data_IF_875744310296
#
_entry.id   IF_875744310296
#
_cell.length_a   1.000
_cell.length_b   1.000
_cell.length_c   1.000
_cell.angle_alpha   90.00
_cell.angle_beta   90.00
_cell.angle_gamma   90.00
#
_symmetry.space_group_name_H-M   'P 1'
#
loop_
_entity.id
_entity.type
_entity.pdbx_description
1 polymer ?
#
# COMPACT_ATOMS: atom_id res chain seq x y z
N UNK A 1 33.00 82.50 142.49
CA UNK A 1 34.16 81.24 142.23
C UNK A 1 33.76 80.34 141.88
N UNK A 2 32.90 79.47 142.96
CA UNK A 2 32.29 77.99 142.93
C UNK A 2 31.05 77.63 141.78
N UNK A 3 30.01 79.03 141.68
CA UNK A 3 29.40 78.87 140.68
C UNK A 3 29.85 78.71 139.19
N UNK A 4 30.29 79.03 138.77
CA UNK A 4 31.51 79.57 137.52
C UNK A 4 32.44 78.43 137.25
N UNK A 5 32.78 77.59 138.09
CA UNK A 5 33.62 76.38 137.85
C UNK A 5 32.47 75.15 138.05
N UNK A 6 31.39 75.21 138.77
CA UNK A 6 29.96 74.25 138.38
C UNK A 6 29.15 74.40 136.85
N UNK A 7 29.12 76.22 136.76
CA UNK A 7 28.65 76.05 134.98
C UNK A 7 29.38 75.67 133.94
N UNK A 8 31.02 75.81 133.98
CA UNK A 8 32.44 74.61 133.84
C UNK A 8 32.45 73.40 133.35
N UNK A 9 31.91 72.72 134.57
CA UNK A 9 32.22 71.60 135.23
C UNK A 9 31.07 70.62 134.09
N UNK A 10 29.32 71.22 134.00
CA UNK A 10 28.70 71.02 133.66
C UNK A 10 28.14 71.38 132.10
N UNK A 11 29.49 72.27 131.45
CA UNK A 11 29.47 72.42 130.12
C UNK A 11 30.58 71.77 129.70
N UNK A 12 31.40 71.50 130.28
CA UNK A 12 32.32 70.18 129.61
C UNK A 12 32.13 68.79 130.02
N UNK A 13 30.93 68.26 131.00
CA UNK A 13 30.03 66.92 130.76
C UNK A 13 28.98 66.87 129.48
N UNK A 14 28.94 68.14 129.92
CA UNK A 14 27.47 68.36 128.16
C UNK A 14 28.54 68.56 126.88
N UNK A 15 29.47 68.78 127.15
CA UNK A 15 30.30 69.20 126.01
C UNK A 15 30.70 66.81 125.53
N UNK A 16 31.17 66.66 126.76
CA UNK A 16 31.50 65.02 127.12
C UNK A 16 30.74 64.65 126.51
N UNK A 17 29.22 64.41 126.67
CA UNK A 17 28.63 63.72 126.33
C UNK A 17 27.82 64.21 124.86
N UNK A 18 28.14 65.08 124.52
CA UNK A 18 27.50 65.54 122.90
C UNK A 18 28.83 65.22 122.00
N UNK A 19 29.87 64.79 122.36
CA UNK A 19 30.91 64.04 121.79
C UNK A 19 30.61 63.09 121.55
N UNK A 20 30.40 62.46 122.71
CA UNK A 20 30.30 60.52 122.62
C UNK A 20 28.85 60.27 121.65
N UNK A 21 27.89 60.98 122.00
CA UNK A 21 26.77 60.89 120.99
C UNK A 21 27.53 61.19 119.22
N UNK A 22 28.59 62.40 119.00
CA UNK A 22 28.66 62.14 117.56
C UNK A 22 29.60 61.42 117.42
N UNK A 23 30.75 60.72 118.64
CA UNK A 23 31.35 59.90 118.07
C UNK A 23 30.29 58.51 117.73
N UNK A 24 29.22 58.30 118.44
CA UNK A 24 28.26 57.10 117.94
C UNK A 24 27.61 56.95 116.79
N UNK A 25 27.33 58.60 116.28
CA UNK A 25 26.59 58.76 115.41
C UNK A 25 27.63 58.71 114.15
N UNK A 26 28.96 59.05 114.25
CA UNK A 26 30.11 58.99 113.26
C UNK A 26 30.06 57.22 113.25
N UNK A 27 30.25 56.64 114.06
CA UNK A 27 30.20 54.88 113.92
C UNK A 27 28.91 54.60 113.48
N UNK A 28 28.10 54.91 113.69
CA UNK A 28 26.92 54.47 112.98
C UNK A 28 27.04 54.74 111.55
N UNK A 29 26.78 56.27 111.03
CA UNK A 29 27.16 56.44 109.91
C UNK A 29 28.49 55.49 109.33
N UNK A 30 29.66 55.36 109.61
CA UNK A 30 30.63 54.50 109.25
C UNK A 30 29.85 52.60 108.77
N UNK A 31 29.26 52.42 109.87
CA UNK A 31 28.75 50.64 109.50
C UNK A 31 27.52 51.24 108.23
N UNK A 32 26.63 51.78 108.61
CA UNK A 32 25.78 51.88 106.93
C UNK A 32 26.52 52.44 106.12
N UNK A 33 27.58 53.29 105.92
CA UNK A 33 28.61 53.11 104.48
C UNK A 33 29.18 52.25 104.11
N UNK A 34 29.49 51.37 105.36
CA UNK A 34 30.28 50.13 105.40
C UNK A 34 29.43 49.08 104.86
N UNK A 35 28.43 48.88 105.41
CA UNK A 35 26.73 47.76 104.86
C UNK A 35 26.86 48.22 103.06
N UNK A 36 27.00 49.82 102.99
CA UNK A 36 25.93 50.00 102.10
C UNK A 36 26.81 49.73 100.75
N UNK A 37 28.55 49.61 101.29
CA UNK A 37 29.44 49.62 99.98
C UNK A 37 29.33 48.23 99.68
N UNK A 38 29.40 47.20 101.12
CA UNK A 38 29.36 45.51 100.67
C UNK A 38 28.06 45.08 100.57
N UNK A 39 27.29 45.96 99.90
CA UNK A 39 25.91 45.23 99.56
C UNK A 39 25.66 45.28 98.21
N UNK A 40 26.26 46.93 97.73
CA UNK A 40 26.52 47.10 96.62
C UNK A 40 27.77 46.62 96.21
N UNK A 41 28.84 46.38 96.36
CA UNK A 41 29.88 45.42 96.11
C UNK A 41 29.35 43.80 95.62
N UNK A 42 28.59 43.29 96.36
CA UNK A 42 28.11 42.09 96.42
C UNK A 42 26.76 42.52 95.24
N UNK A 43 25.97 43.28 95.00
CA UNK A 43 25.07 43.63 93.99
C UNK A 43 25.97 43.67 92.72
N UNK A 44 26.30 44.41 92.94
CA UNK A 44 27.76 44.27 91.25
C UNK A 44 28.07 42.97 90.87
N UNK A 45 28.78 42.16 91.56
CA UNK A 45 29.01 40.74 91.71
C UNK A 45 27.71 40.15 90.95
N UNK A 46 27.19 40.04 91.80
CA UNK A 46 25.97 39.37 91.32
C UNK A 46 25.20 39.43 89.77
N UNK A 47 25.44 40.89 89.37
CA UNK A 47 25.30 41.19 87.96
C UNK A 47 26.26 40.36 87.07
N UNK A 48 27.62 40.62 87.46
CA UNK A 48 28.43 40.08 87.29
C UNK A 48 28.47 38.78 86.34
N UNK A 49 28.19 38.52 87.52
CA UNK A 49 28.43 36.48 87.29
C UNK A 49 27.01 36.42 86.51
N UNK A 50 26.03 37.01 87.03
CA UNK A 50 24.60 36.63 85.90
C UNK A 50 24.69 37.26 84.44
N UNK A 51 25.52 37.87 84.07
CA UNK A 51 25.58 38.50 82.95
C UNK A 51 26.53 37.68 82.33
N UNK A 52 27.81 37.01 83.13
CA UNK A 52 28.40 36.12 82.36
C UNK A 52 27.83 34.53 82.20
N UNK A 53 26.99 34.47 83.18
CA UNK A 53 26.03 33.09 83.14
C UNK A 53 25.29 32.82 81.63
N UNK A 54 24.52 34.15 81.63
CA UNK A 54 23.54 34.74 80.42
C UNK A 54 24.77 35.10 79.08
N UNK A 55 25.73 35.04 78.81
CA UNK A 55 26.57 34.94 77.95
C UNK A 55 27.27 33.70 77.69
N UNK A 56 27.38 32.95 78.78
CA UNK A 56 28.02 31.86 78.22
C UNK A 56 26.66 30.64 78.01
N UNK A 57 25.59 31.20 78.72
CA UNK A 57 24.02 30.43 77.87
C UNK A 57 23.98 30.54 76.43
N UNK A 58 24.13 31.88 75.95
CA UNK A 58 23.83 31.96 74.96
C UNK A 58 24.85 31.90 73.80
N UNK A 59 26.34 31.69 74.48
CA UNK A 59 27.16 31.02 73.59
C UNK A 59 27.08 29.45 73.09
N UNK A 60 26.71 29.00 74.37
CA UNK A 60 25.95 27.34 74.47
C UNK A 60 25.38 27.46 73.40
N UNK A 61 24.00 27.62 73.57
CA UNK A 61 22.96 27.75 72.61
C UNK A 61 23.39 28.34 71.17
N UNK A 62 23.56 28.96 70.51
CA UNK A 62 24.35 29.27 69.74
C UNK A 62 25.22 28.12 69.12
N UNK A 63 25.85 27.46 69.69
CA UNK A 63 26.72 26.29 69.15
C UNK A 63 25.98 25.45 68.94
N UNK A 64 25.22 24.94 69.70
CA UNK A 64 23.90 23.78 69.76
C UNK A 64 23.11 24.02 68.98
N UNK A 65 22.56 25.27 67.84
CA UNK A 65 22.03 25.66 66.82
C UNK A 65 22.58 25.29 65.81
N UNK A 66 23.96 25.75 65.86
CA UNK A 66 24.84 25.66 64.47
C UNK A 66 25.03 24.03 64.59
N UNK A 67 25.25 23.02 65.60
CA UNK A 67 25.78 21.88 65.53
C UNK A 67 24.51 21.12 64.88
N UNK A 68 23.36 21.69 65.28
CA UNK A 68 21.96 21.12 64.90
C UNK A 68 21.71 21.29 63.38
N UNK A 69 22.07 22.58 62.67
CA UNK A 69 22.18 23.28 61.26
C UNK A 69 23.17 22.14 60.54
N UNK A 70 24.14 21.69 61.22
CA UNK A 70 25.05 21.16 60.10
C UNK A 70 24.60 19.79 59.91
N UNK A 71 23.92 18.80 61.57
CA UNK A 71 23.87 17.96 61.73
C UNK A 71 22.86 17.70 60.06
N UNK A 72 21.80 18.97 60.15
CA UNK A 72 20.41 18.78 59.23
C UNK A 72 21.11 19.00 57.76
N UNK A 73 22.17 19.90 57.65
CA UNK A 73 22.67 19.99 56.16
C UNK A 73 22.79 18.71 55.59
N UNK A 74 24.00 17.78 56.57
CA UNK A 74 24.92 16.74 56.18
C UNK A 74 23.61 15.63 56.36
N UNK A 75 22.65 15.62 57.37
CA UNK A 75 21.46 14.58 57.13
C UNK A 75 20.97 14.82 55.61
N UNK A 76 20.72 16.00 55.13
CA UNK A 76 19.82 16.38 54.05
C UNK A 76 20.69 16.03 52.23
N UNK A 77 22.26 16.75 52.97
CA UNK A 77 23.34 16.04 52.07
C UNK A 77 22.97 14.75 51.41
N UNK A 78 23.29 13.33 52.33
CA UNK A 78 23.42 12.79 52.27
C UNK A 78 21.86 11.92 51.99
N UNK A 79 20.76 12.63 51.97
CA UNK A 79 19.07 11.95 51.73
C UNK A 79 19.56 11.89 50.39
N UNK A 80 20.19 13.37 49.61
CA UNK A 80 19.83 14.08 48.03
C UNK A 80 21.00 13.01 47.84
N UNK A 81 21.46 13.01 48.43
CA UNK A 81 22.82 11.79 47.44
C UNK A 81 22.56 9.95 47.14
N UNK A 82 21.67 10.05 47.88
CA UNK A 82 20.93 8.39 47.95
C UNK A 82 20.14 8.57 47.14
N UNK A 83 19.27 9.77 47.51
CA UNK A 83 18.23 9.49 46.18
C UNK A 83 18.23 9.89 44.72
N UNK A 84 19.39 10.77 44.19
CA UNK A 84 20.39 10.86 43.08
C UNK A 84 20.49 9.83 42.87
N UNK A 85 21.50 8.65 43.55
CA UNK A 85 21.88 7.53 43.12
C UNK A 85 20.71 6.31 42.68
N UNK A 86 20.02 6.66 43.45
CA UNK A 86 18.48 5.60 43.31
C UNK A 86 18.18 5.63 42.40
N UNK A 87 17.84 7.05 41.74
CA UNK A 87 16.82 7.46 40.43
C UNK A 87 18.28 6.81 39.54
N UNK A 88 19.24 7.34 39.42
CA UNK A 88 20.21 6.78 38.61
C UNK A 88 20.30 5.58 38.49
N UNK A 89 20.29 4.46 38.96
CA UNK A 89 19.93 3.34 39.05
C UNK A 89 18.54 2.67 38.38
N UNK A 90 17.54 3.57 39.05
CA UNK A 90 16.36 2.99 38.34
C UNK A 90 16.33 3.47 36.79
N UNK A 91 16.69 4.63 36.34
CA UNK A 91 17.18 5.16 34.97
C UNK A 91 18.13 4.32 34.16
N UNK A 92 18.83 3.38 35.05
CA UNK A 92 19.55 2.61 33.95
C UNK A 92 18.96 1.35 33.97
N UNK A 93 18.08 0.61 35.09
CA UNK A 93 17.31 -0.30 35.06
C UNK A 93 16.13 -0.63 33.67
N UNK A 94 15.20 0.66 33.63
CA UNK A 94 14.52 1.16 32.87
C UNK A 94 15.16 1.46 31.57
N UNK A 95 16.64 1.63 30.94
CA UNK A 95 17.43 1.62 29.71
C UNK A 95 17.79 0.06 29.36
N UNK A 96 18.23 -0.17 30.48
CA UNK A 96 17.83 -1.89 30.65
C UNK A 96 17.07 -3.00 29.62
N UNK A 97 16.14 -2.66 30.61
CA UNK A 97 14.63 -3.06 30.43
C UNK A 97 14.48 -3.18 28.93
N UNK A 98 14.40 -1.64 28.23
CA UNK A 98 14.10 -1.11 27.14
C UNK A 98 15.47 -2.15 26.30
N UNK A 99 16.22 -2.09 26.29
CA UNK A 99 16.92 -2.60 25.62
C UNK A 99 16.59 -4.30 25.62
N UNK A 100 16.58 -4.39 26.50
CA UNK A 100 16.10 -6.08 26.15
C UNK A 100 14.55 -6.67 25.50
N UNK A 101 13.84 -5.36 25.84
CA UNK A 101 12.30 -5.60 24.88
C UNK A 101 12.86 -5.50 23.82
N UNK A 102 13.60 -4.12 22.75
CA UNK A 102 14.10 -4.04 21.67
C UNK A 102 14.73 -5.07 21.25
N UNK A 103 15.75 -6.10 21.90
CA UNK A 103 16.35 -7.03 21.28
C UNK A 103 15.50 -8.54 21.00
N UNK A 104 14.48 -7.94 21.82
CA UNK A 104 13.63 -9.26 21.51
C UNK A 104 12.70 -9.09 20.28
N UNK A 105 12.17 -7.94 20.39
CA UNK A 105 11.17 -7.62 19.22
C UNK A 105 12.46 -7.62 17.57
N UNK A 106 13.51 -7.45 17.45
CA UNK A 106 14.45 -7.57 16.55
C UNK A 106 14.95 -9.04 16.17
N UNK A 107 14.67 -9.92 17.40
CA UNK A 107 14.49 -11.58 17.05
C UNK A 107 13.53 -12.01 16.92
N UNK A 108 12.60 -11.34 17.29
CA UNK A 108 11.00 -11.78 16.61
C UNK A 108 10.65 -11.55 14.67
N UNK A 109 11.18 -9.91 14.55
CA UNK A 109 11.44 -9.33 13.13
C UNK A 109 12.14 -10.24 12.36
N UNK A 110 13.08 -10.87 12.86
CA UNK A 110 14.21 -11.76 12.02
C UNK A 110 13.70 -12.83 11.52
N UNK A 111 12.82 -13.74 12.67
CA UNK A 111 12.29 -15.40 13.07
C UNK A 111 11.13 -14.51 12.01
N UNK A 112 10.40 -14.07 11.83
CA UNK A 112 9.16 -13.90 11.04
C UNK A 112 9.71 -13.34 9.07
N UNK A 113 10.95 -12.85 9.22
CA UNK A 113 11.61 -12.34 8.10
C UNK A 113 12.22 -13.82 7.70
N UNK A 114 12.69 -14.39 8.52
CA UNK A 114 13.38 -15.89 7.85
C UNK A 114 11.80 -16.80 7.26
N UNK A 115 10.70 -16.97 8.10
CA UNK A 115 9.67 -17.40 7.46
C UNK A 115 9.22 -16.79 6.22
N UNK A 116 9.23 -15.29 5.95
CA UNK A 116 8.56 -15.27 4.43
C UNK A 116 10.12 -15.46 3.55
N UNK A 117 10.81 -15.54 3.84
CA UNK A 117 12.02 -16.10 2.71
C UNK A 117 11.84 -17.40 2.63
N UNK A 118 11.55 -18.09 3.50
CA UNK A 118 11.32 -19.28 3.22
C UNK A 118 10.27 -19.73 2.41
N UNK A 119 9.02 -19.19 2.96
CA UNK A 119 8.06 -19.23 2.15
C UNK A 119 8.22 -18.65 0.72
N UNK A 120 8.85 -17.34 0.29
CA UNK A 120 9.24 -16.85 -0.94
C UNK A 120 10.02 -18.20 -1.92
N UNK A 121 11.32 -19.23 -1.00
CA UNK A 121 11.51 -20.03 -1.96
C UNK A 121 10.90 -20.96 -2.24
N UNK A 122 10.39 -21.32 -1.46
CA UNK A 122 8.84 -22.59 -1.72
C UNK A 122 8.02 -22.56 -2.56
N UNK A 123 7.69 -20.56 -2.65
CA UNK A 123 6.91 -20.57 -3.79
C UNK A 123 7.81 -21.00 -5.19
N UNK A 124 8.50 -20.12 -4.94
CA UNK A 124 10.14 -19.81 -6.58
C UNK A 124 9.84 -21.31 -7.20
N UNK A 125 10.28 -22.06 -6.31
CA UNK A 125 10.08 -23.80 -6.53
C UNK A 125 9.15 -24.54 -7.40
N UNK A 126 7.99 -24.34 -6.91
CA UNK A 126 6.90 -24.42 -6.98
C UNK A 126 6.29 -23.98 -8.61
N UNK A 127 6.53 -22.60 -8.78
CA UNK A 127 6.89 -21.66 -10.07
C UNK A 127 7.76 -22.45 -10.97
N UNK A 128 8.82 -23.19 -11.07
CA UNK A 128 9.89 -23.44 -11.35
C UNK A 128 9.41 -24.99 -11.94
N UNK A 129 9.04 -25.66 -10.97
CA UNK A 129 8.18 -27.02 -11.55
C UNK A 129 6.96 -26.95 -12.25
N UNK A 130 6.04 -25.90 -11.85
CA UNK A 130 5.05 -25.83 -13.02
C UNK A 130 6.01 -25.30 -14.35
N UNK A 131 6.50 -24.43 -14.51
CA UNK A 131 7.25 -24.14 -15.60
C UNK A 131 7.80 -25.29 -16.19
N UNK A 132 8.52 -26.48 -15.67
CA UNK A 132 8.57 -27.35 -16.20
C UNK A 132 7.88 -28.26 -16.52
N UNK A 133 6.56 -28.49 -16.02
CA UNK A 133 5.33 -29.34 -16.42
C UNK A 133 5.14 -28.97 -17.86
N UNK A 134 5.03 -27.12 -17.66
CA UNK A 134 3.91 -26.71 -18.90
C UNK A 134 5.04 -27.09 -19.95
N UNK A 135 6.46 -26.51 -20.08
CA UNK A 135 7.09 -27.01 -21.48
C UNK A 135 7.17 -28.23 -21.20
N UNK A 136 7.13 -29.28 -20.48
CA UNK A 136 7.09 -30.57 -20.92
C UNK A 136 5.63 -31.20 -21.72
N UNK A 137 4.80 -31.02 -21.33
CA UNK A 137 3.30 -30.94 -21.67
C UNK A 137 3.76 -30.23 -23.22
N UNK A 138 4.14 -29.31 -23.12
CA UNK A 138 3.74 -28.47 -24.91
C UNK A 138 4.90 -28.97 -25.60
N UNK A 139 6.06 -29.97 -25.35
CA UNK A 139 7.32 -30.73 -26.10
C UNK A 139 5.99 -31.84 -26.48
N UNK A 140 5.62 -32.46 -25.80
CA UNK A 140 4.51 -33.56 -25.86
C UNK A 140 3.42 -33.76 -26.79
N UNK A 141 2.78 -32.24 -26.51
CA UNK A 141 1.80 -32.13 -27.89
C UNK A 141 2.38 -31.57 -28.83
N UNK A 142 3.66 -30.63 -29.59
CA UNK A 142 4.55 -30.45 -30.64
C UNK A 142 4.85 -31.81 -31.31
N UNK A 143 5.37 -32.80 -30.29
CA UNK A 143 5.49 -33.83 -30.95
C UNK A 143 4.55 -35.07 -31.71
N UNK A 144 3.41 -34.83 -30.75
CA UNK A 144 2.00 -35.56 -31.11
C UNK A 144 1.38 -34.85 -32.65
N UNK A 145 1.61 -33.16 -32.84
CA UNK A 145 0.98 -32.29 -33.33
C UNK A 145 1.97 -32.84 -35.00
N UNK A 146 3.25 -32.97 -34.82
CA UNK A 146 3.99 -33.63 -35.96
C UNK A 146 3.86 -34.74 -36.70
N UNK A 147 3.63 -35.74 -35.67
CA UNK A 147 3.17 -37.12 -36.05
C UNK A 147 1.98 -36.93 -36.88
N UNK A 148 0.86 -36.46 -36.56
CA UNK A 148 -0.33 -36.06 -37.11
C UNK A 148 0.01 -35.40 -38.51
N UNK A 149 0.39 -34.55 -38.42
CA UNK A 149 0.48 -33.64 -39.54
C UNK A 149 1.27 -34.51 -40.99
N UNK A 150 2.64 -35.65 -40.54
CA UNK A 150 3.20 -36.52 -41.43
C UNK A 150 2.29 -37.52 -41.87
N UNK A 151 1.11 -38.05 -40.96
CA UNK A 151 0.18 -38.37 -41.16
C UNK A 151 -0.71 -38.66 -42.44
N UNK A 152 -1.31 -37.03 -42.25
CA UNK A 152 -2.08 -36.41 -42.80
C UNK A 152 -1.04 -36.53 -44.65
N UNK A 153 -0.03 -35.68 -44.36
CA UNK A 153 0.63 -35.38 -46.16
C UNK A 153 0.76 -37.05 -46.36
N UNK A 154 1.21 -37.89 -45.88
CA UNK A 154 0.76 -39.43 -46.21
C UNK A 154 -0.49 -39.94 -46.61
N UNK A 155 -1.44 -39.73 -46.27
CA UNK A 155 -2.59 -39.66 -46.40
C UNK A 155 -2.96 -39.01 -48.14
N UNK A 156 -2.25 -37.88 -47.79
CA UNK A 156 -2.86 -36.72 -49.23
C UNK A 156 -1.96 -37.17 -50.35
N UNK A 157 -1.19 -37.60 -50.25
CA UNK A 157 0.28 -38.35 -51.15
C UNK A 157 -0.51 -39.67 -51.56
N UNK A 158 -1.37 -40.28 -50.70
CA UNK A 158 -1.73 -41.58 -51.52
C UNK A 158 -2.67 -41.22 -52.14
N UNK A 159 -3.39 -40.10 -52.03
CA UNK A 159 -5.21 -39.73 -52.70
C UNK A 159 -4.69 -39.56 -53.94
N UNK A 160 -3.52 -38.59 -54.02
CA UNK A 160 -2.83 -37.97 -55.42
C UNK A 160 -2.61 -38.93 -56.31
N UNK A 161 -1.62 -40.01 -55.68
CA UNK A 161 -1.47 -41.47 -56.48
C UNK A 161 -2.85 -42.18 -57.17
N UNK A 162 -3.79 -42.08 -56.22
CA UNK A 162 -4.85 -42.85 -56.92
C UNK A 162 -5.60 -42.42 -57.56
N UNK A 163 -5.57 -40.61 -57.57
CA UNK A 163 -6.34 -40.35 -58.67
C UNK A 163 -5.48 -40.12 -59.76
N UNK A 164 -4.50 -40.09 -59.66
CA UNK A 164 -3.51 -40.70 -61.33
C UNK A 164 -3.43 -41.72 -61.91
N UNK A 165 -3.51 -43.12 -60.88
CA UNK A 165 -4.11 -44.27 -61.44
C UNK A 165 -5.64 -44.18 -61.65
N UNK A 166 -6.77 -43.69 -61.33
CA UNK A 166 -8.05 -43.57 -61.54
C UNK A 166 -8.24 -42.73 -63.22
N UNK A 167 -7.23 -41.45 -63.52
CA UNK A 167 -7.22 -40.97 -64.54
C UNK A 167 -6.56 -41.85 -65.91
N UNK A 168 -5.50 -42.67 -65.42
CA UNK A 168 -4.95 -43.20 -66.25
C UNK A 168 -5.95 -44.21 -66.83
N UNK A 169 -6.56 -45.02 -65.84
CA UNK A 169 -8.06 -46.17 -66.54
C UNK A 169 -8.85 -45.21 -66.98
N UNK A 170 -9.27 -44.13 -66.87
CA UNK A 170 -10.69 -43.40 -67.64
C UNK A 170 -10.09 -43.16 -68.55
N UNK A 171 -8.52 -42.77 -68.94
CA UNK A 171 -8.48 -42.54 -70.47
C UNK A 171 -8.58 -43.08 -71.05
N UNK A 172 -7.93 -44.87 -70.79
CA UNK A 172 -8.14 -46.05 -71.21
C UNK A 172 -9.95 -46.07 -71.69
N UNK A 173 -10.25 -46.11 -70.95
CA UNK A 173 -11.91 -46.34 -71.13
C UNK A 173 -12.24 -45.62 -72.05
N UNK A 174 -12.11 -44.43 -72.13
CA UNK A 174 -12.46 -43.22 -72.94
C UNK A 174 -11.93 -43.52 -74.41
N UNK A 175 -10.57 -43.86 -74.79
CA UNK A 175 -9.96 -44.84 -76.09
C UNK A 175 -10.80 -46.03 -76.14
N UNK A 176 -11.01 -46.89 -75.26
CA UNK A 176 -11.77 -48.36 -75.97
C UNK A 176 -13.32 -47.75 -76.01
N UNK A 177 -14.26 -46.44 -75.22
CA UNK A 177 -15.52 -46.19 -76.09
C UNK A 177 -15.09 -45.49 -77.89
N UNK A 178 -14.23 -45.02 -77.68
CA UNK A 178 -13.77 -44.22 -79.76
C UNK A 178 -13.76 -45.83 -80.28
N UNK A 179 -13.33 -46.84 -79.43
CA UNK A 179 -12.64 -47.80 -81.17
C UNK A 179 -14.31 -48.52 -80.97
N UNK A 180 -14.71 -48.87 -79.99
CA UNK A 180 -16.12 -49.32 -79.88
C UNK A 180 -17.21 -48.69 -80.53
N UNK A 181 -17.04 -47.39 -81.15
CA UNK A 181 -17.86 -46.48 -81.66
C UNK A 181 -17.41 -46.99 -83.39
N UNK A 182 -16.20 -46.76 -83.49
CA UNK A 182 -15.44 -46.61 -84.84
C UNK A 182 -15.72 -48.25 -85.49
N UNK A 183 -15.52 -49.53 -84.54
CA UNK A 183 -16.53 -50.85 -84.38
C UNK A 183 -18.24 -50.48 -85.35
N UNK A 184 -18.87 -50.00 -84.10
CA UNK A 184 -20.00 -49.68 -84.53
C UNK A 184 -20.29 -49.27 -86.12
N UNK A 185 -20.09 -48.34 -86.25
CA UNK A 185 -19.93 -47.29 -87.72
C UNK A 185 -19.70 -48.23 -88.95
N UNK A 186 -18.61 -49.16 -88.87
CA UNK A 186 -18.03 -49.87 -89.83
C UNK A 186 -18.91 -50.84 -90.12
N UNK A 187 -19.60 -51.46 -88.72
CA UNK A 187 -20.21 -52.31 -88.97
C UNK A 187 -22.26 -52.08 -89.95
N UNK A 188 -22.49 -50.72 -89.22
CA UNK A 188 -23.29 -49.77 -90.28
C UNK A 188 -22.88 -49.35 -91.28
N UNK A 189 -22.43 -49.74 -91.89
CA UNK A 189 -21.34 -49.17 -92.91
C UNK A 189 -21.70 -50.38 -93.77
N UNK A 190 -21.25 -51.86 -93.47
CA UNK A 190 -21.36 -53.12 -94.12
C UNK A 190 -22.82 -53.52 -94.06
N UNK A 191 -23.84 -53.46 -93.25
CA UNK A 191 -24.90 -53.40 -93.26
C UNK A 191 -25.72 -52.61 -94.42
N UNK A 192 -25.17 -51.49 -94.40
CA UNK A 192 -26.05 -50.48 -95.32
C UNK A 192 -25.62 -51.09 -96.66
N UNK A 193 -24.16 -51.77 -97.00
CA UNK A 193 -23.72 -52.31 -98.31
C UNK A 193 -24.30 -53.39 -98.63
N UNK A 194 -24.64 -54.32 -97.92
CA UNK A 194 -25.42 -55.46 -97.64
C UNK A 194 -27.01 -55.30 -98.60
N UNK A 195 -27.53 -54.63 -97.68
CA UNK A 195 -28.92 -53.97 -97.53
C UNK A 195 -29.87 -55.07 -96.56
N UNK A 196 -28.93 -55.02 -95.64
CA UNK A 196 -29.59 -56.34 -94.18
C UNK A 196 -30.42 -54.97 -93.33
N UNK A 197 -30.90 -53.79 -93.80
CA UNK A 197 -31.55 -52.68 -92.85
C UNK A 197 -32.91 -52.64 -94.05
N UNK A 198 -33.52 -53.18 -94.51
CA UNK A 198 -34.70 -52.93 -94.85
C UNK A 198 -36.01 -54.00 -94.23
N UNK A 199 -35.82 -54.07 -93.16
CA UNK A 199 -37.52 -54.28 -92.32
C UNK A 199 -36.92 -54.22 -90.50
N UNK A 200 -37.17 -52.80 -90.70
CA UNK A 200 -38.32 -52.19 -89.07
C UNK A 200 -38.21 -50.95 -89.30
N UNK A 201 -39.57 -50.49 -89.16
CA UNK A 201 -39.93 -49.50 -89.15
C UNK A 201 -41.41 -49.33 -88.66
N UNK A 202 -41.85 -48.40 -87.50
CA UNK A 202 -41.54 -47.04 -87.30
C UNK A 202 -41.63 -46.69 -86.06
N UNK A 203 -41.25 -45.40 -85.34
CA UNK A 203 -41.10 -43.92 -84.76
C UNK A 203 -41.94 -44.17 -83.67
N UNK A 204 -41.03 -43.23 -82.89
CA UNK A 204 -41.53 -41.75 -81.56
C UNK A 204 -40.69 -41.13 -81.59
N UNK A 205 -41.45 -39.94 -82.71
CA UNK A 205 -40.95 -38.25 -82.20
C UNK A 205 -39.69 -37.63 -81.49
N UNK A 206 -38.95 -36.93 -81.71
CA UNK A 206 -38.15 -36.18 -81.69
C UNK A 206 -37.88 -35.18 -80.61
N UNK A 207 -36.60 -34.96 -80.04
CA UNK A 207 -36.31 -33.00 -79.32
C UNK A 207 -34.86 -33.42 -79.43
N UNK A 208 -34.60 -32.18 -79.96
CA UNK A 208 -33.97 -30.86 -79.78
C UNK A 208 -32.23 -31.47 -79.59
N UNK A 209 -30.93 -31.48 -80.37
CA UNK A 209 -29.73 -31.83 -80.14
C UNK A 209 -29.18 -30.13 -79.97
N UNK A 210 -28.62 -29.45 -78.57
CA UNK A 210 -27.73 -28.49 -78.96
C UNK A 210 -26.59 -28.85 -79.15
N UNK A 211 -26.04 -28.44 -80.42
CA UNK A 211 -25.25 -27.91 -80.77
C UNK A 211 -24.33 -27.12 -80.28
N UNK A 212 -23.14 -26.97 -79.13
CA UNK A 212 -21.97 -26.56 -78.73
C UNK A 212 -20.58 -27.19 -79.40
N UNK A 213 -20.34 -26.65 -80.58
CA UNK A 213 -18.76 -26.73 -81.31
C UNK A 213 -18.53 -25.25 -80.65
N UNK A 214 -17.28 -25.57 -79.93
CA UNK A 214 -16.56 -24.42 -79.75
C UNK A 214 -15.69 -23.57 -80.22
N UNK A 215 -16.36 -22.43 -80.56
CA UNK A 215 -15.53 -21.35 -81.81
C UNK A 215 -14.51 -20.43 -80.74
N UNK A 216 -13.36 -20.59 -81.11
CA UNK A 216 -12.15 -19.60 -80.58
C UNK A 216 -12.37 -18.43 -81.40
N UNK A 217 -12.85 -17.31 -81.50
CA UNK A 217 -12.39 -15.90 -82.31
C UNK A 217 -11.76 -14.74 -81.45
N UNK A 218 -10.84 -14.34 -81.60
CA UNK A 218 -10.39 -13.42 -81.39
C UNK A 218 -11.24 -12.15 -81.49
N UNK A 219 -11.47 -10.83 -80.77
CA UNK A 219 -11.32 -9.40 -81.37
C UNK A 219 -11.46 -8.71 -80.13
N UNK A 220 -10.25 -7.92 -80.35
CA UNK A 220 -10.08 -6.64 -80.09
C UNK A 220 -11.56 -5.46 -79.78
N UNK A 221 -11.63 -4.75 -78.64
CA UNK A 221 -12.13 -3.66 -78.30
C UNK A 221 -11.77 -2.90 -76.99
N UNK A 222 -10.95 -1.83 -77.48
CA UNK A 222 -10.46 -0.87 -76.32
C UNK A 222 -11.36 -0.07 -76.01
N UNK A 223 -10.74 0.87 -74.90
CA UNK A 223 -11.48 1.86 -74.32
C UNK A 223 -12.57 1.57 -73.27
N UNK A 224 -12.45 1.21 -71.94
CA UNK A 224 -12.94 2.05 -71.22
C UNK A 224 -12.02 2.72 -69.70
N UNK A 225 -11.24 3.52 -69.96
CA UNK A 225 -10.91 4.75 -69.23
C UNK A 225 -10.08 3.69 -67.78
N UNK A 226 -8.75 3.67 -67.98
CA UNK A 226 -7.89 3.98 -66.80
C UNK A 226 -7.72 4.82 -65.68
N UNK A 227 -8.72 4.87 -64.35
CA UNK A 227 -8.37 5.73 -63.27
C UNK A 227 -7.12 5.16 -62.79
N UNK A 228 -5.88 6.29 -62.13
CA UNK A 228 -5.06 5.81 -61.89
C UNK A 228 -5.44 5.61 -60.68
N UNK A 229 -4.77 4.28 -59.77
CA UNK A 229 -4.39 4.11 -58.67
C UNK A 229 -3.07 3.91 -58.67
N UNK A 230 -2.76 5.00 -57.41
CA UNK A 230 -1.12 5.18 -57.36
C UNK A 230 -0.50 4.22 -56.45
N UNK A 231 0.38 3.36 -56.99
CA UNK A 231 0.93 2.50 -56.83
C UNK A 231 1.88 2.69 -55.91
N UNK A 232 1.37 2.38 -54.33
CA UNK A 232 2.27 1.94 -53.12
C UNK A 232 3.15 0.92 -53.52
N UNK A 233 3.95 1.47 -53.16
CA UNK A 233 5.78 0.82 -53.21
C UNK A 233 5.01 0.28 -51.71
N UNK A 234 5.03 -0.82 -51.36
CA UNK A 234 5.35 -1.79 -50.19
C UNK A 234 6.40 -1.86 -49.81
N UNK A 235 6.94 -0.76 -48.58
CA UNK A 235 7.80 -1.00 -48.32
C UNK A 235 7.48 -1.53 -47.09
N UNK A 236 8.84 -2.87 -47.11
CA UNK A 236 8.60 -4.26 -46.17
C UNK A 236 9.19 -3.75 -45.22
N UNK A 237 8.15 -3.27 -44.23
CA UNK A 237 7.74 -2.48 -42.70
C UNK A 237 7.05 -2.98 -42.18
N UNK A 238 6.02 -4.04 -42.52
CA UNK A 238 4.68 -3.77 -41.36
C UNK A 238 4.10 -5.51 -40.72
N UNK A 239 5.51 -6.02 -40.29
CA UNK A 239 5.07 -6.97 -39.44
C UNK A 239 4.75 -6.08 -38.37
N UNK A 240 3.79 -6.80 -37.36
CA UNK A 240 3.45 -6.38 -36.26
C UNK A 240 2.40 -5.00 -35.82
N UNK A 241 1.40 -5.26 -36.27
CA UNK A 241 -0.10 -5.20 -35.59
C UNK A 241 -0.53 -6.02 -34.35
N UNK A 242 0.34 -5.81 -33.32
CA UNK A 242 0.31 -6.75 -32.26
C UNK A 242 -1.15 -6.21 -31.56
N UNK A 243 -2.33 -7.09 -31.66
CA UNK A 243 -3.32 -6.64 -30.70
C UNK A 243 -3.51 -7.31 -29.63
N UNK A 244 -2.54 -7.03 -28.69
CA UNK A 244 -3.28 -7.51 -27.61
C UNK A 244 -3.70 -7.06 -26.51
N UNK A 245 -4.78 -7.53 -26.47
CA UNK A 245 -6.03 -7.02 -25.32
C UNK A 245 -5.40 -7.25 -23.95
N UNK A 246 -5.64 -6.12 -23.48
CA UNK A 246 -4.99 -5.67 -22.04
C UNK A 246 -6.28 -6.02 -20.99
N UNK A 247 -6.78 -7.49 -20.56
CA UNK A 247 -7.13 -7.52 -19.85
C UNK A 247 -6.79 -7.39 -18.12
N UNK A 248 -7.59 -7.11 -17.56
CA UNK A 248 -6.86 -6.59 -15.47
C UNK A 248 -7.74 -7.78 -14.65
N UNK A 249 -6.55 -7.78 -14.09
CA UNK A 249 -6.72 -8.60 -12.95
C UNK A 249 -7.03 -7.97 -11.34
N UNK A 250 -8.02 -7.78 -11.12
CA UNK A 250 -8.56 -7.05 -10.02
C UNK A 250 -8.75 -7.65 -8.72
N UNK A 251 -8.06 -7.21 -7.76
CA UNK A 251 -8.68 -7.53 -5.87
C UNK A 251 -9.22 -6.22 -5.34
N UNK A 252 -9.73 -6.61 -4.33
CA UNK A 252 -10.13 -6.02 -3.63
C UNK A 252 -10.64 -6.38 -2.12
N UNK A 253 -10.59 -5.65 -1.09
CA UNK A 253 -10.01 -6.34 0.33
C UNK A 253 -11.40 -4.28 0.86
N UNK A 254 -11.96 -5.08 1.88
CA UNK A 254 -12.95 -4.02 2.46
C UNK A 254 -13.27 -4.05 4.18
N UNK A 255 -12.61 -3.34 5.20
CA UNK A 255 -13.06 -3.42 6.73
C UNK A 255 -13.96 -2.79 6.85
N UNK A 256 -14.57 -2.45 6.07
CA UNK A 256 -16.06 -1.78 6.52
C UNK A 256 -17.20 -2.59 4.96
N UNK A 257 -18.65 -1.89 5.86
CA UNK A 257 -19.24 -2.10 4.51
C UNK A 257 -19.19 -1.06 3.52
N UNK A 258 -18.38 -0.23 2.92
CA UNK A 258 -18.24 0.20 2.10
C UNK A 258 -17.35 -0.48 1.42
N UNK A 259 -17.68 -0.41 0.14
CA UNK A 259 -16.44 -1.21 -0.96
C UNK A 259 -16.24 -0.27 -2.02
N UNK A 260 -15.59 -0.31 -2.64
CA UNK A 260 -15.11 0.56 -3.62
C UNK A 260 -15.02 -0.78 -4.93
N UNK A 261 -16.09 -0.11 -5.60
CA UNK A 261 -17.24 -1.34 -6.62
C UNK A 261 -16.29 -1.32 -8.28
N UNK A 262 -16.15 0.18 -8.35
CA UNK A 262 -15.27 -0.23 -9.71
C UNK A 262 -13.84 1.17 -9.39
N UNK A 263 -12.95 1.18 -10.42
CA UNK A 263 -12.27 1.83 -10.65
C UNK A 263 -11.38 2.25 -11.74
N UNK A 264 -11.84 3.22 -12.84
CA UNK A 264 -11.06 3.10 -14.14
C UNK A 264 -9.97 3.22 -14.58
N UNK A 265 -9.59 1.93 -15.48
CA UNK A 265 -7.75 2.22 -15.60
C UNK A 265 -6.91 3.19 -16.24
N UNK A 266 -7.92 3.81 -16.47
CA UNK A 266 -7.65 5.01 -18.05
C UNK A 266 -7.66 6.39 -16.93
N UNK A 267 -8.08 6.43 -15.37
CA UNK A 267 -8.50 7.23 -14.69
C UNK A 267 -9.98 8.49 -15.21
N UNK A 268 -10.44 7.69 -15.43
CA UNK A 268 -12.37 8.38 -15.23
C UNK A 268 -12.86 8.67 -14.25
N UNK A 269 -12.99 7.79 -13.61
CA UNK A 269 -13.65 7.74 -12.32
C UNK A 269 -13.40 6.65 -11.39
N UNK A 270 -13.70 6.99 -9.64
CA UNK A 270 -13.93 5.81 -8.95
C UNK A 270 -15.19 5.46 -8.40
N UNK A 271 -15.91 4.32 -8.50
CA UNK A 271 -16.97 3.93 -8.18
C UNK A 271 -17.44 3.28 -6.60
N UNK A 272 -17.78 4.07 -5.87
CA UNK A 272 -18.07 3.32 -4.13
C UNK A 272 -19.33 2.76 -3.59
N UNK A 273 -19.49 1.51 -3.03
CA UNK A 273 -21.02 1.20 -3.13
C UNK A 273 -21.26 0.81 -1.48
N UNK A 274 -22.10 0.88 -0.61
CA UNK A 274 -22.33 0.60 0.51
C UNK A 274 -23.17 -0.61 0.34
N UNK A 275 -22.58 -1.79 0.85
CA UNK A 275 -22.95 -3.13 0.70
C UNK A 275 -23.44 -3.65 2.00
N UNK A 276 -23.85 -2.68 3.25
CA UNK A 276 -24.36 -3.23 4.49
C UNK A 276 -25.44 -2.56 4.45
N UNK A 277 -25.94 -2.95 5.69
CA UNK A 277 -27.43 -2.76 5.91
C UNK A 277 -28.06 -1.27 6.30
N UNK A 278 -26.22 -0.67 6.93
CA UNK A 278 -26.60 0.42 7.63
C UNK A 278 -26.00 1.84 6.91
N UNK A 279 -26.98 3.06 7.50
CA UNK A 279 -26.36 3.83 7.00
C UNK A 279 -25.15 4.31 7.22
N UNK A 280 -24.22 4.76 6.31
CA UNK A 280 -22.48 5.15 6.72
C UNK A 280 -22.54 6.72 6.47
N UNK A 281 -21.43 7.47 7.37
CA UNK A 281 -21.32 8.80 7.32
C UNK A 281 -19.69 8.71 7.10
N UNK A 282 -19.03 8.85 5.16
CA UNK A 282 -18.03 9.10 4.72
C UNK A 282 -17.64 10.47 4.71
N UNK A 283 -18.34 10.97 5.67
CA UNK A 283 -17.67 12.86 6.40
C UNK A 283 -16.29 12.58 5.98
N UNK A 284 -15.05 13.80 5.61
CA UNK A 284 -13.88 13.81 5.84
C UNK A 284 -13.06 12.56 5.23
N UNK A 285 -13.65 11.62 4.59
CA UNK A 285 -12.96 10.55 4.31
C UNK A 285 -12.25 11.03 3.28
N UNK A 286 -11.13 10.19 2.65
CA UNK A 286 -10.56 9.95 1.36
C UNK A 286 -10.58 9.33 0.47
N UNK A 287 -10.39 9.34 -0.95
CA UNK A 287 -10.23 7.92 -1.36
C UNK A 287 -8.55 8.89 -2.30
N UNK A 288 -7.76 7.81 -2.07
CA UNK A 288 -6.17 7.93 -2.64
C UNK A 288 -6.32 6.51 -3.48
N UNK A 289 -5.62 7.29 -5.11
CA UNK A 289 -5.39 6.33 -5.90
C UNK A 289 -4.12 6.55 -6.14
N UNK A 290 -3.46 5.48 -6.54
CA UNK A 290 -1.94 5.51 -7.10
C UNK A 290 -1.98 4.68 -8.37
N UNK A 291 -1.50 5.56 -9.16
CA UNK A 291 -0.96 4.75 -10.64
C UNK A 291 0.38 4.72 -11.04
N UNK A 292 1.62 3.88 -11.21
CA UNK A 292 3.07 4.28 -11.34
C UNK A 292 3.50 5.26 -10.29
N UNK A 293 3.76 6.33 -10.84
CA UNK A 293 4.33 7.00 -10.07
C UNK A 293 3.52 8.70 -9.51
N UNK A 294 2.36 8.33 -9.68
CA UNK A 294 1.28 9.57 -9.78
C UNK A 294 0.49 9.15 -8.59
N UNK A 295 0.09 10.41 -7.57
CA UNK A 295 -1.17 9.95 -6.73
C UNK A 295 -2.02 11.00 -6.37
N UNK A 296 -3.41 10.49 -6.34
CA UNK A 296 -4.57 12.04 -6.50
C UNK A 296 -5.43 11.54 -5.21
N UNK A 297 -5.73 12.55 -4.40
CA UNK A 297 -6.00 12.40 -3.44
C UNK A 297 -7.91 13.44 -3.06
N UNK A 298 -8.93 12.36 -3.22
CA UNK A 298 -10.19 13.11 -2.98
C UNK A 298 -10.66 13.17 -1.61
N UNK A 299 -11.17 14.46 -1.20
CA UNK A 299 -11.69 14.24 0.12
C UNK A 299 -13.42 14.83 -0.25
N UNK A 300 -13.97 14.11 0.92
CA UNK A 300 -15.35 14.08 0.89
C UNK A 300 -15.60 15.33 1.88
N UNK A 301 -17.28 15.61 1.61
CA UNK A 301 -17.51 17.19 2.34
C UNK A 301 -18.12 16.57 3.49
N UNK A 302 -18.19 16.97 4.52
CA UNK A 302 -18.08 17.04 6.02
C UNK A 302 -19.74 16.51 6.27
N UNK A 303 -20.54 16.29 5.21
CA UNK A 303 -21.65 16.18 5.46
C UNK A 303 -22.41 14.79 4.65
N UNK A 304 -21.02 13.49 4.14
CA UNK A 304 -21.42 13.23 3.05
C UNK A 304 -21.56 12.01 4.12
N UNK A 305 -23.19 11.27 3.32
CA UNK A 305 -23.45 10.08 3.73
C UNK A 305 -24.22 8.97 2.43
N UNK A 306 -23.83 7.34 3.13
CA UNK A 306 -24.38 6.53 1.94
C UNK A 306 -24.94 5.65 2.86
N UNK A 307 -26.56 5.46 2.00
CA UNK A 307 -27.30 4.43 2.97
C UNK A 307 -27.38 3.18 1.92
N UNK A 308 -27.46 2.19 2.15
CA UNK A 308 -27.53 0.94 2.12
C UNK A 308 -27.83 0.59 0.81
N UNK A 309 -26.96 0.20 0.01
CA UNK A 309 -27.28 0.17 -1.68
C UNK A 309 -27.18 1.02 -2.51
N UNK A 310 -26.66 2.40 -1.34
CA UNK A 310 -26.77 3.83 -2.55
C UNK A 310 -24.97 3.63 -3.19
N UNK A 311 -25.11 3.97 -4.37
CA UNK A 311 -23.61 3.91 -4.68
C UNK A 311 -22.91 5.73 -4.73
N UNK A 312 -21.84 5.84 -4.59
CA UNK A 312 -21.36 7.53 -5.33
C UNK A 312 -20.00 7.20 -6.18
N UNK A 313 -20.29 7.72 -7.64
CA UNK A 313 -18.97 7.82 -8.30
C UNK A 313 -18.27 9.24 -8.09
N UNK A 314 -16.77 9.35 -8.64
CA UNK A 314 -16.22 10.43 -8.14
C UNK A 314 -15.32 10.29 -9.38
N UNK A 315 -15.94 11.42 -10.52
CA UNK A 315 -15.12 11.43 -11.76
C UNK A 315 -13.92 12.63 -11.68
N UNK A 316 -12.87 12.40 -12.93
CA UNK A 316 -11.97 13.36 -13.08
C UNK A 316 -12.76 14.76 -13.42
N UNK A 317 -12.07 15.79 -13.61
CA UNK A 317 -12.20 16.87 -13.87
C UNK A 317 -12.68 17.35 -15.69
N UNK A 318 -11.96 16.18 -16.17
CA UNK A 318 -12.23 16.07 -18.27
C UNK A 318 -13.06 14.80 -18.14
N UNK A 319 -13.40 14.39 -17.30
CA UNK A 319 -15.01 13.11 -17.77
C UNK A 319 -15.82 13.98 -18.98
N UNK A 320 -16.09 15.05 -18.09
CA UNK A 320 -17.71 15.92 -19.31
C UNK A 320 -18.82 15.73 -18.40
N UNK A 321 -18.63 14.65 -17.22
CA UNK A 321 -19.80 14.10 -16.36
C UNK A 321 -20.35 15.72 -15.91
N UNK A 322 -21.84 15.50 -15.36
CA UNK A 322 -22.16 17.03 -14.70
C UNK A 322 -22.32 16.51 -12.59
N UNK A 323 -21.31 17.47 -12.27
CA UNK A 323 -21.41 17.54 -10.56
C UNK A 323 -22.76 17.50 -9.88
N UNK A 324 -23.36 16.35 -9.70
CA UNK A 324 -24.68 15.98 -9.10
C UNK A 324 -24.56 15.47 -7.35
N UNK A 325 -23.97 15.93 -6.52
CA UNK A 325 -24.48 15.71 -5.34
C UNK A 325 -25.82 15.13 -4.72
N UNK A 326 -25.57 13.96 -4.27
CA UNK A 326 -24.57 13.12 -2.77
C UNK A 326 -23.63 12.17 -3.61
N UNK A 327 -24.43 11.89 -5.21
CA UNK A 327 -24.18 10.58 -5.94
C UNK A 327 -23.42 10.43 -7.18
N UNK A 328 -23.04 11.85 -7.66
CA UNK A 328 -21.86 12.09 -8.64
C UNK A 328 -21.58 13.34 -8.18
N UNK A 329 -19.66 13.10 -8.15
CA UNK A 329 -18.98 14.35 -7.82
C UNK A 329 -18.03 14.29 -9.01
N UNK A 330 -17.62 15.42 -8.95
CA UNK A 330 -16.95 15.76 -10.27
C UNK A 330 -15.46 16.57 -9.89
N UNK A 331 -14.03 16.17 -9.44
CA UNK A 331 -13.47 16.60 -8.96
C UNK A 331 -12.77 18.42 -10.16
N UNK A 332 -12.48 19.00 -8.79
CA UNK A 332 -11.43 20.41 -9.45
C UNK A 332 -10.45 20.40 -10.06
N UNK A 333 -10.44 20.87 -10.81
CA UNK A 333 -8.96 20.60 -11.66
C UNK A 333 -7.58 19.45 -11.29
N UNK A 334 -8.08 18.37 -10.74
CA UNK A 334 -7.77 17.05 -10.59
C UNK A 334 -8.22 15.84 -11.34
N UNK A 335 -7.37 14.81 -11.50
CA UNK A 335 -7.62 13.63 -12.70
C UNK A 335 -7.29 12.38 -12.12
N UNK A 336 -8.28 11.06 -11.77
CA UNK A 336 -7.40 9.50 -11.28
C UNK A 336 -6.43 9.03 -12.23
N UNK A 337 -5.11 8.85 -11.29
CA UNK A 337 -4.02 8.40 -12.49
C UNK A 337 -4.31 7.09 -13.25
N UNK A 338 -4.02 7.34 -14.49
CA UNK A 338 -4.17 6.34 -15.22
C UNK A 338 -2.89 4.94 -15.17
N UNK A 339 -2.91 3.85 -15.64
CA UNK A 339 -1.94 2.88 -15.92
C UNK A 339 -2.26 1.56 -15.65
N UNK A 340 -1.17 1.04 -16.10
CA UNK A 340 -1.37 -0.63 -16.23
C UNK A 340 -1.22 -1.22 -14.23
N UNK A 341 -0.96 -0.70 -13.44
CA UNK A 341 -1.42 -1.00 -12.27
C UNK A 341 -1.81 0.45 -11.42
N UNK A 342 -3.07 -0.04 -11.03
CA UNK A 342 -3.94 0.98 -10.02
C UNK A 342 -4.34 0.81 -9.04
N UNK A 343 -3.90 0.84 -8.00
CA UNK A 343 -3.76 1.02 -6.58
C UNK A 343 -5.17 2.26 -5.73
N UNK A 344 -6.22 1.90 -5.60
CA UNK A 344 -6.99 2.27 -4.86
C UNK A 344 -7.32 2.34 -3.56
N UNK A 345 -7.32 3.02 -2.52
CA UNK A 345 -7.74 3.24 -1.01
C UNK A 345 -8.24 4.08 -0.47
N UNK A 346 -9.53 3.89 0.18
CA UNK A 346 -10.20 4.58 0.67
C UNK A 346 -9.80 4.53 2.23
N UNK A 347 -10.10 5.79 2.87
CA UNK A 347 -9.33 6.14 4.49
C UNK A 347 -10.14 6.82 5.10
N UNK A 348 -10.25 6.53 6.25
CA UNK A 348 -11.19 6.77 7.27
C UNK A 348 -10.39 8.68 7.42
N UNK A 349 -11.17 9.68 8.38
CA UNK A 349 -11.04 10.62 8.77
C UNK A 349 -9.37 10.70 9.39
N UNK A 350 -9.57 9.64 10.39
CA UNK A 350 -8.33 9.13 11.33
C UNK A 350 -7.06 8.79 10.64
N UNK A 351 -7.32 8.82 9.19
CA UNK A 351 -6.21 8.19 8.08
C UNK A 351 -6.11 6.30 8.30
N UNK A 352 -6.88 5.84 8.70
CA UNK A 352 -7.20 4.30 8.42
C UNK A 352 -7.68 3.74 7.62
N UNK A 353 -7.16 2.56 6.49
CA UNK A 353 -7.53 1.87 5.56
C UNK A 353 -8.75 1.32 5.68
N UNK A 354 -9.77 1.70 5.11
CA UNK A 354 -11.19 1.17 5.13
C UNK A 354 -11.64 0.38 3.95
N UNK A 355 -11.10 0.51 3.00
CA UNK A 355 -11.37 -0.37 1.76
C UNK A 355 -10.33 -0.43 0.53
N UNK A 356 -9.95 -1.47 -0.02
CA UNK A 356 -8.89 -1.32 -0.96
C UNK A 356 -9.23 -1.79 -2.45
N UNK A 357 -8.59 -1.53 -3.70
CA UNK A 357 -8.84 -2.13 -4.95
C UNK A 357 -7.90 -1.75 -5.96
N UNK A 358 -7.10 -3.26 -6.31
CA UNK A 358 -6.09 -2.84 -6.77
C UNK A 358 -6.46 -3.75 -8.11
N UNK A 359 -5.88 -3.30 -9.43
CA UNK A 359 -6.58 -3.96 -11.12
C UNK A 359 -4.69 -3.72 -11.48
N UNK A 360 -3.93 -4.79 -11.91
CA UNK A 360 -3.02 -4.94 -12.57
C UNK A 360 -2.95 -5.84 -14.24
N UNK A 361 -2.84 -5.06 -14.82
CA UNK A 361 -3.28 -5.19 -16.53
C UNK A 361 -2.19 -6.41 -16.47
N UNK A 362 -2.55 -7.61 -17.18
CA UNK A 362 -2.35 -8.97 -17.80
C UNK A 362 -2.05 -8.80 -19.20
N UNK A 363 -0.79 -8.99 -20.04
CA UNK A 363 -1.02 -8.79 -21.69
C UNK A 363 -1.28 -10.53 -21.36
N UNK A 364 -2.32 -10.72 -21.91
CA UNK A 364 -2.33 -11.99 -22.75
C UNK A 364 -1.51 -11.97 -24.10
N UNK A 365 -0.46 -12.83 -24.28
CA UNK A 365 -0.28 -13.07 -25.88
C UNK A 365 -0.97 -14.02 -26.10
N UNK A 366 -1.67 -13.31 -27.27
CA UNK A 366 -2.61 -14.25 -27.85
C UNK A 366 -1.76 -15.30 -28.66
N UNK A 367 -1.70 -16.61 -28.64
CA UNK A 367 -1.31 -17.49 -28.59
C UNK A 367 -2.37 -17.75 -30.19
N UNK A 368 -2.12 -17.15 -31.34
CA UNK A 368 -2.86 -17.65 -32.80
C UNK A 368 -2.73 -19.27 -33.04
N UNK A 369 -3.03 -19.94 -32.53
CA UNK A 369 -3.49 -21.08 -33.03
C UNK A 369 -3.62 -20.93 -34.68
N UNK A 370 -2.27 -21.15 -35.69
CA UNK A 370 -2.06 -21.68 -36.90
C UNK A 370 -3.46 -22.15 -36.85
N UNK A 371 -4.47 -21.84 -37.61
CA UNK A 371 -5.54 -22.50 -38.14
C UNK A 371 -4.78 -22.55 -39.63
N UNK A 372 -4.66 -24.21 -39.66
CA UNK A 372 -3.80 -24.71 -40.66
C UNK A 372 -4.84 -24.98 -42.09
N UNK A 373 -4.44 -23.75 -43.54
CA UNK A 373 -5.43 -24.71 -44.76
C UNK A 373 -5.99 -23.84 -45.19
N UNK A 374 -6.25 -22.60 -44.90
CA UNK A 374 -7.18 -22.04 -46.37
C UNK A 374 -6.54 -20.51 -47.00
N UNK A 375 -6.52 -21.60 -48.61
CA UNK A 375 -5.70 -20.85 -49.72
C UNK A 375 -7.17 -19.37 -50.09
N UNK A 376 -6.42 -18.58 -50.06
CA UNK A 376 -7.30 -17.48 -50.30
C UNK A 376 -7.82 -17.42 -51.60
N UNK A 377 -7.45 -18.13 -52.65
CA UNK A 377 -7.86 -18.16 -54.17
C UNK A 377 -9.12 -18.75 -54.42
N UNK A 378 -9.77 -19.54 -53.48
CA UNK A 378 -10.64 -20.05 -53.48
C UNK A 378 -12.38 -19.50 -53.95
N UNK A 379 -12.09 -18.08 -53.29
CA UNK A 379 -13.25 -17.17 -52.75
C UNK A 379 -13.59 -16.15 -53.78
N UNK A 380 -13.00 -16.53 -54.95
CA UNK A 380 -13.51 -16.25 -56.12
C UNK A 380 -13.99 -17.10 -57.58
N UNK A 381 -15.17 -17.44 -57.24
CA UNK A 381 -15.83 -18.78 -58.01
C UNK A 381 -17.48 -18.80 -57.65
N UNK A 382 -17.86 -17.77 -57.23
CA UNK A 382 -19.55 -17.51 -57.50
C UNK A 382 -19.91 -16.16 -57.32
N UNK A 383 -19.82 -15.82 -58.77
CA UNK A 383 -21.31 -14.59 -59.10
C UNK A 383 -21.09 -14.41 -59.89
#
# INVERSE_FOLDING_TARGET
>A
MIQDLQARLNSAENKLKHLEDVDKQLEEIHRKRQVEMTTTAREMERTYESRLQEQLQAMRAEFDARLNRNRRDIDETYKNKLNEANEARQQMNQAREEVARMRLRIHELEKTGGGYESRIEALNKKIADLESQLRFIRDDYDVRLSQRDKRILELQGEIDRLLNEYQDLFDLKVQLDTELKAYQNLLEGEESRLNISQQSSPATSPSAAGDRALSVSFADSGYRRAVKRKRFIASDDSLYYRNTAKTYKTTSNSDCDIEIEEHDTDGKFIKLCNKGDETISIGQWAIKSVASDKETVYKFHTRQTMKPGDTITVWSAESGERHVPPSQLVMKNQHWPAGDRVKTTLVDADGNEMATRESVAELQFGHFMSDDGHDPDQRCALM
#
